data_IF_702248860943
#
_entry.id   IF_702248860943
#
_cell.length_a   1.000
_cell.length_b   1.000
_cell.length_c   1.000
_cell.angle_alpha   90.00
_cell.angle_beta   90.00
_cell.angle_gamma   90.00
#
_symmetry.space_group_name_H-M   'P 1'
#
loop_
_entity.id
_entity.type
_entity.pdbx_description
1 polymer ?
#
# COMPACT_ATOMS: atom_id res chain seq x y z
N UNK A 1 -7.89 15.22 -4.95
CA UNK A 1 -6.12 15.33 -4.73
C UNK A 1 -6.13 13.18 -4.58
N UNK A 2 -5.05 12.82 -5.25
CA UNK A 2 -4.91 11.31 -4.92
C UNK A 2 -3.92 10.39 -4.00
N UNK A 3 -4.10 11.03 -2.93
CA UNK A 3 -3.62 11.01 -1.78
C UNK A 3 -2.31 9.97 -1.50
N UNK A 4 -2.58 8.60 -1.68
CA UNK A 4 -1.71 7.42 -1.86
C UNK A 4 -0.91 7.50 -2.98
N UNK A 5 -1.35 7.67 -4.31
CA UNK A 5 -1.22 7.65 -5.65
C UNK A 5 0.15 8.59 -5.29
N UNK A 6 0.03 9.94 -5.31
CA UNK A 6 1.01 11.50 -5.09
C UNK A 6 2.26 10.36 -4.12
N UNK A 7 1.49 9.96 -2.76
CA UNK A 7 2.82 9.84 -1.80
C UNK A 7 3.60 8.50 -2.17
N UNK A 8 3.00 7.26 -2.79
CA UNK A 8 3.91 6.48 -3.91
C UNK A 8 4.88 7.39 -4.55
N UNK A 9 4.46 7.82 -5.94
CA UNK A 9 5.63 8.47 -6.81
C UNK A 9 6.19 9.23 -6.09
N UNK A 10 6.21 9.77 -4.88
CA UNK A 10 7.02 10.92 -4.64
C UNK A 10 8.11 10.06 -3.39
N UNK A 11 7.61 8.36 -3.46
CA UNK A 11 8.80 7.68 -2.45
C UNK A 11 10.05 6.52 -3.07
N UNK A 12 8.69 6.05 -3.95
CA UNK A 12 9.90 4.82 -4.82
C UNK A 12 10.97 4.95 -5.30
N UNK A 13 12.07 4.41 -5.16
CA UNK A 13 13.44 4.05 -5.22
C UNK A 13 14.09 5.34 -4.31
N UNK A 14 13.15 6.05 -3.16
CA UNK A 14 13.87 6.61 -2.24
C UNK A 14 14.25 5.67 -0.60
N UNK A 15 14.41 6.57 0.12
CA UNK A 15 14.79 5.66 1.82
C UNK A 15 14.18 6.46 2.92
N UNK A 16 13.83 6.35 4.02
CA UNK A 16 13.62 7.12 5.24
C UNK A 16 14.07 6.42 5.93
N UNK A 17 14.28 7.42 7.06
CA UNK A 17 15.22 6.96 8.60
C UNK A 17 13.97 7.85 9.07
N UNK A 18 13.05 6.92 10.16
CA UNK A 18 11.81 8.13 10.60
C UNK A 18 12.43 8.11 12.27
N UNK A 19 13.21 7.12 12.76
CA UNK A 19 13.55 7.70 14.31
C UNK A 19 15.00 7.57 14.34
N UNK A 20 15.79 7.79 13.16
CA UNK A 20 17.44 7.56 13.20
C UNK A 20 18.12 6.37 14.25
N UNK A 21 17.46 5.58 14.11
CA UNK A 21 17.62 3.95 14.74
C UNK A 21 17.32 2.84 13.36
N UNK A 22 18.85 1.98 13.39
CA UNK A 22 18.51 0.87 12.35
C UNK A 22 18.79 1.54 10.95
N UNK A 23 18.89 2.42 10.72
CA UNK A 23 18.95 3.25 9.17
C UNK A 23 17.35 3.33 8.68
N UNK A 24 17.40 2.38 7.16
CA UNK A 24 16.32 2.42 6.44
C UNK A 24 15.08 1.21 6.92
N UNK A 25 14.14 1.47 7.85
CA UNK A 25 13.69 -0.31 8.06
C UNK A 25 11.97 -0.05 7.56
N UNK A 26 11.64 -1.09 7.46
CA UNK A 26 10.04 -1.27 7.34
C UNK A 26 9.08 -0.65 7.72
N UNK A 27 9.85 -0.72 9.37
CA UNK A 27 8.93 0.34 10.19
C UNK A 27 9.25 1.86 10.46
N UNK A 28 9.92 2.63 9.67
CA UNK A 28 10.21 3.67 9.50
C UNK A 28 9.50 4.16 8.38
N UNK A 29 8.80 3.16 7.81
CA UNK A 29 8.45 3.86 6.15
C UNK A 29 6.92 3.49 6.50
N UNK A 30 6.48 2.89 7.61
CA UNK A 30 5.07 2.56 7.49
C UNK A 30 4.73 3.68 8.61
N UNK A 31 5.92 4.38 9.86
CA UNK A 31 5.67 5.28 10.72
C UNK A 31 5.27 6.50 9.89
N UNK A 32 6.25 6.40 9.01
CA UNK A 32 6.32 7.63 7.76
C UNK A 32 5.10 7.73 6.99
N UNK A 33 4.60 7.22 6.33
CA UNK A 33 3.27 7.01 5.87
C UNK A 33 2.15 7.19 6.81
N UNK A 34 1.91 7.27 8.08
CA UNK A 34 0.78 7.29 8.81
C UNK A 34 1.09 8.99 9.11
N UNK A 35 1.99 8.82 9.21
CA UNK A 35 2.55 10.67 9.46
C UNK A 35 2.22 11.50 8.69
N UNK A 36 2.65 11.37 7.54
CA UNK A 36 2.97 12.18 6.02
C UNK A 36 1.48 11.63 5.08
N UNK A 37 1.27 10.97 4.82
CA UNK A 37 0.42 10.63 4.00
C UNK A 37 -1.10 10.02 4.60
N UNK A 38 -1.47 9.59 5.43
CA UNK A 38 -2.86 9.66 6.61
C UNK A 38 -3.14 11.02 6.99
N UNK A 39 -1.60 11.65 7.76
CA UNK A 39 -1.53 13.22 8.58
C UNK A 39 -2.27 12.58 9.47
N UNK A 40 -2.11 11.51 10.40
CA UNK A 40 -2.28 10.90 11.95
C UNK A 40 -1.17 11.87 13.05
N UNK A 41 0.23 12.46 12.38
CA UNK A 41 0.82 12.99 13.39
C UNK A 41 1.94 11.80 13.57
N UNK A 42 2.77 12.79 14.27
CA UNK A 42 4.03 11.93 14.92
C UNK A 42 4.30 10.63 15.28
N UNK A 43 4.51 9.58 14.72
CA UNK A 43 4.34 7.93 15.41
C UNK A 43 5.46 7.74 16.39
N UNK A 44 5.17 7.50 17.66
CA UNK A 44 5.70 6.50 18.51
C UNK A 44 6.48 5.85 18.18
N UNK A 45 7.44 5.24 19.67
CA UNK A 45 7.97 3.93 19.30
C UNK A 45 6.98 2.57 19.32
N UNK A 46 7.29 1.50 18.26
CA UNK A 46 6.09 0.88 17.84
C UNK A 46 6.71 -0.79 17.60
N UNK A 47 8.38 -1.01 18.12
CA UNK A 47 8.62 -1.87 18.26
C UNK A 47 8.83 -2.56 16.81
N UNK A 48 9.38 -4.19 16.38
CA UNK A 48 9.45 -4.61 15.48
C UNK A 48 8.36 -4.44 14.58
N UNK A 49 8.19 -5.05 13.59
CA UNK A 49 7.24 -5.33 12.74
C UNK A 49 6.17 -5.87 13.12
N UNK A 50 6.53 -6.95 14.16
CA UNK A 50 5.55 -7.93 14.51
C UNK A 50 4.93 -7.77 15.97
N UNK A 51 5.45 -6.50 16.41
CA UNK A 51 4.80 -5.97 17.65
C UNK A 51 3.87 -4.82 17.64
N UNK A 52 3.98 -4.28 16.21
CA UNK A 52 2.88 -3.04 15.80
C UNK A 52 1.87 -3.23 16.01
N UNK A 53 0.86 -4.44 15.62
CA UNK A 53 -0.15 -4.57 16.53
C UNK A 53 -1.06 -4.18 18.12
N UNK A 54 0.34 -4.46 18.71
CA UNK A 54 -0.13 -4.51 20.23
C UNK A 54 0.51 -2.73 20.52
N UNK A 55 1.00 -1.95 19.84
CA UNK A 55 1.49 -0.57 19.73
C UNK A 55 0.30 0.29 20.87
N UNK A 56 0.23 0.76 21.63
CA UNK A 56 -1.09 1.92 21.90
C UNK A 56 -1.37 2.60 20.80
N UNK A 57 -0.66 2.97 19.80
CA UNK A 57 -0.66 3.82 18.82
C UNK A 57 -2.14 3.17 17.77
N UNK A 58 -2.01 2.20 17.73
CA UNK A 58 -3.05 1.74 17.06
C UNK A 58 -4.28 0.66 18.20
N UNK A 59 -4.87 1.10 19.33
CA UNK A 59 -5.55 0.57 19.88
C UNK A 59 -7.30 0.92 19.25
N UNK A 60 -7.40 2.38 18.87
CA UNK A 60 -8.70 2.32 18.11
C UNK A 60 -8.47 2.07 16.12
N UNK A 61 -7.63 1.32 15.94
CA UNK A 61 -7.40 0.51 14.95
C UNK A 61 -8.08 -0.46 14.30
N UNK A 62 -8.49 -0.73 13.05
CA UNK A 62 -9.43 -2.14 13.17
C UNK A 62 -7.91 -3.14 12.76
N UNK A 63 -7.57 -4.32 13.37
CA UNK A 63 -6.79 -5.15 13.14
C UNK A 63 -7.94 -6.69 13.06
N UNK A 64 -7.46 -6.84 11.58
CA UNK A 64 -8.25 -8.11 10.97
C UNK A 64 -7.31 -9.39 10.43
N UNK A 65 -7.43 -10.52 11.10
CA UNK A 65 -6.07 -11.30 11.14
C UNK A 65 -7.28 -12.28 9.62
N UNK A 66 -5.70 -12.94 9.01
CA UNK A 66 -6.28 -13.79 8.19
C UNK A 66 -7.24 -13.40 7.10
N UNK A 67 -7.29 -12.56 6.74
CA UNK A 67 -8.23 -11.96 6.15
C UNK A 67 -7.74 -11.67 4.26
N UNK A 68 -8.23 -11.91 3.40
CA UNK A 68 -8.40 -11.41 2.20
C UNK A 68 -9.00 -10.19 1.34
N UNK A 69 -9.74 -9.49 2.28
CA UNK A 69 -10.51 -8.09 2.28
C UNK A 69 -9.36 -7.17 2.47
N UNK A 70 -8.90 -6.67 1.55
CA UNK A 70 -7.66 -6.04 0.98
C UNK A 70 -7.91 -4.45 0.51
N UNK A 71 -7.53 -3.37 1.25
CA UNK A 71 -7.70 -2.31 -0.03
C UNK A 71 -6.43 -1.78 -0.08
N UNK A 72 -6.14 -1.12 -0.72
CA UNK A 72 -5.45 0.18 -1.32
C UNK A 72 -5.04 1.00 0.08
N UNK A 73 -3.53 0.81 0.54
CA UNK A 73 -3.43 2.09 1.46
C UNK A 73 -3.47 1.13 2.79
N UNK A 74 -4.22 -0.16 2.71
CA UNK A 74 -4.19 -1.20 3.92
C UNK A 74 -2.59 -1.14 4.58
N UNK A 75 -2.58 -1.57 5.94
CA UNK A 75 -1.07 -1.77 6.10
C UNK A 75 -1.53 -3.02 6.63
N UNK A 76 -0.45 -3.91 5.81
CA UNK A 76 0.06 -5.45 6.29
C UNK A 76 0.72 -5.44 7.03
N UNK A 77 0.54 -6.73 8.22
CA UNK A 77 1.81 -7.36 8.81
C UNK A 77 2.34 -8.58 8.91
N UNK A 78 3.43 -8.92 8.74
CA UNK A 78 3.68 -10.46 9.20
C UNK A 78 4.01 -10.31 10.14
N UNK A 79 3.47 -10.92 11.03
CA UNK A 79 3.87 -11.19 12.41
C UNK A 79 4.85 -12.40 13.10
N UNK A 80 4.97 -13.27 11.90
CA UNK A 80 5.68 -14.33 11.93
C UNK A 80 7.60 -13.83 11.75
N UNK A 81 8.25 -15.11 12.43
CA UNK A 81 9.69 -14.30 12.13
C UNK A 81 10.51 -13.61 13.67
N UNK A 82 11.56 -13.55 13.11
CA UNK A 82 12.81 -12.81 14.09
C UNK A 82 11.48 -11.49 14.53
N UNK A 83 11.96 -10.37 13.44
CA UNK A 83 11.38 -8.94 13.60
C UNK A 83 9.85 -9.17 13.16
N UNK A 84 9.44 -9.96 12.08
CA UNK A 84 8.46 -9.55 11.50
C UNK A 84 8.66 -8.68 9.81
N UNK A 85 7.68 -8.40 9.48
CA UNK A 85 7.52 -7.29 8.23
C UNK A 85 6.57 -6.77 8.19
N UNK A 86 5.92 -5.36 7.75
CA UNK A 86 5.56 -4.72 7.62
C UNK A 86 5.22 -3.75 6.57
N UNK A 87 4.50 -3.53 5.61
CA UNK A 87 4.09 -3.12 4.33
C UNK A 87 2.92 -2.44 4.09
N UNK A 88 2.65 -1.80 3.01
CA UNK A 88 1.57 -0.93 2.97
C UNK A 88 0.54 -1.76 1.32
N UNK A 89 -0.62 -1.95 1.52
CA UNK A 89 -0.91 -2.60 0.38
C UNK A 89 -1.29 -1.52 -0.95
N UNK A 90 -0.78 -1.93 -2.24
CA UNK A 90 -0.78 -0.96 -3.53
C UNK A 90 -1.84 -1.26 -4.43
N UNK A 91 -2.06 -2.71 -4.66
CA UNK A 91 -3.12 -3.18 -5.45
C UNK A 91 -3.05 -4.41 -5.23
N UNK A 92 -3.93 -5.67 -5.89
CA UNK A 92 -4.36 -6.93 -5.86
C UNK A 92 -4.49 -6.99 -7.43
N UNK A 93 -3.13 -7.63 -8.00
CA UNK A 93 -2.98 -7.91 -9.62
C UNK A 93 -2.96 -9.65 -9.59
N UNK A 94 -2.71 -10.09 -10.59
CA UNK A 94 -2.67 -11.38 -11.06
C UNK A 94 -2.02 -12.92 -9.80
N UNK A 95 -3.60 -12.75 -8.73
CA UNK A 95 -3.29 -13.76 -8.02
C UNK A 95 -2.06 -12.83 -6.61
N UNK A 96 -1.58 -11.90 -6.96
CA UNK A 96 -0.82 -11.47 -5.80
C UNK A 96 -0.61 -9.89 -5.59
N UNK A 97 -0.28 -9.93 -4.41
CA UNK A 97 -0.75 -8.54 -3.20
C UNK A 97 0.81 -7.85 -3.69
N UNK A 98 0.00 -6.67 -4.29
CA UNK A 98 1.25 -5.64 -4.90
C UNK A 98 1.53 -4.86 -2.91
N UNK A 99 2.40 -4.90 -2.77
CA UNK A 99 2.80 -3.64 -1.57
C UNK A 99 4.11 -2.53 -2.12
N UNK A 100 3.91 -1.49 -1.37
CA UNK A 100 4.67 -0.32 -1.17
C UNK A 100 5.22 -0.60 -0.09
N UNK A 101 6.99 -0.88 -0.10
CA UNK A 101 7.54 -1.04 1.49
C UNK A 101 8.82 -0.63 1.13
N UNK A 102 9.72 -0.59 2.81
CA UNK A 102 11.24 -0.45 2.52
C UNK A 102 11.75 -1.58 3.15
N UNK A 103 13.18 -2.01 2.99
CA UNK A 103 13.97 -3.32 3.44
C UNK A 103 13.59 -4.44 3.69
N UNK A 104 12.23 -4.93 2.39
CA UNK A 104 11.75 -6.34 2.64
C UNK A 104 12.58 -7.34 1.91
N UNK A 105 13.91 -7.20 1.18
CA UNK A 105 14.92 -8.50 1.28
C UNK A 105 15.56 -8.98 2.21
N UNK A 106 15.45 -8.21 3.33
CA UNK A 106 16.65 -9.15 4.78
C UNK A 106 17.96 -9.31 3.98
N UNK A 107 18.38 -8.95 2.94
CA UNK A 107 19.75 -8.30 2.77
C UNK A 107 20.56 -7.05 2.92
N UNK A 108 21.55 -7.08 3.37
CA UNK A 108 22.12 -5.95 3.93
C UNK A 108 20.93 -4.95 4.31
N UNK A 109 20.93 -5.49 5.58
CA UNK A 109 19.42 -4.66 6.36
C UNK A 109 20.22 -3.45 6.47
N UNK A 110 18.85 -2.37 6.32
CA UNK A 110 18.92 -1.02 6.77
C UNK A 110 19.52 0.04 5.83
N UNK A 111 19.93 -0.67 4.83
CA UNK A 111 20.65 0.18 3.32
C UNK A 111 19.79 1.35 2.43
N UNK A 112 18.85 0.87 2.86
CA UNK A 112 17.74 1.72 2.22
C UNK A 112 18.28 2.03 0.46
N UNK A 113 18.98 0.82 0.30
CA UNK A 113 19.36 1.01 -1.51
C UNK A 113 19.02 -0.26 -2.32
N UNK A 114 18.51 -0.35 -3.50
CA UNK A 114 18.36 -1.03 -4.21
C UNK A 114 17.01 -2.18 -3.63
N UNK A 115 16.92 -3.06 -3.35
CA UNK A 115 15.94 -3.76 -2.63
C UNK A 115 15.07 -3.95 -1.86
N UNK A 116 16.48 -2.44 -0.87
CA UNK A 116 16.12 -2.22 0.61
C UNK A 116 15.43 -0.76 0.31
N UNK A 117 15.70 -0.42 -0.82
CA UNK A 117 14.76 1.17 -1.07
C UNK A 117 13.47 0.64 -1.24
N UNK A 118 12.35 1.83 -0.86
CA UNK A 118 11.25 2.01 -1.29
C UNK A 118 10.73 1.65 -2.43
N UNK A 119 10.45 0.48 -2.49
CA UNK A 119 9.75 -0.24 -3.57
C UNK A 119 8.72 -0.86 -3.74
N UNK A 120 8.02 -0.62 -5.01
CA UNK A 120 6.87 -1.91 -5.00
C UNK A 120 7.28 -3.28 -5.36
N UNK A 121 6.79 -4.09 -4.56
CA UNK A 121 6.61 -5.65 -4.64
C UNK A 121 5.44 -6.33 -4.54
N UNK A 122 5.70 -7.55 -5.45
CA UNK A 122 4.45 -8.47 -5.53
C UNK A 122 5.07 -9.39 -4.48
N UNK A 123 3.29 -9.89 -3.64
CA UNK A 123 3.62 -11.12 -2.63
C UNK A 123 2.76 -12.26 -2.54
N UNK A 124 2.73 -13.55 -2.79
CA UNK A 124 1.30 -14.31 -2.08
C UNK A 124 0.78 -14.11 -1.08
N UNK A 125 -0.49 -14.28 -1.41
CA UNK A 125 -1.28 -13.98 0.02
C UNK A 125 -0.83 -14.84 1.55
N UNK A 126 -0.15 -15.60 1.26
CA UNK A 126 0.48 -16.15 2.74
C UNK A 126 1.57 -15.10 3.76
N UNK A 127 1.90 -14.18 2.69
CA UNK A 127 2.93 -13.63 3.13
C UNK A 127 2.77 -12.87 4.63
N UNK A 128 1.69 -12.31 4.69
CA UNK A 128 0.91 -11.17 5.95
C UNK A 128 0.20 -12.04 6.81
N UNK A 129 -0.55 -12.57 7.93
CA UNK A 129 -1.16 -12.91 8.92
C UNK A 129 -1.89 -11.67 9.22
N UNK A 130 -2.10 -10.41 9.35
CA UNK A 130 -2.46 -9.38 9.91
C UNK A 130 -2.80 -8.27 9.09
N UNK A 131 -4.24 -7.41 9.32
CA UNK A 131 -4.14 -6.14 8.83
C UNK A 131 -4.65 -5.19 9.40
N UNK A 132 -3.89 -4.20 9.61
CA UNK A 132 -3.82 -2.80 10.32
C UNK A 132 -4.91 -1.48 9.45
N UNK A 133 -5.97 -1.02 9.82
CA UNK A 133 -6.88 -0.06 9.03
C UNK A 133 -7.85 0.80 10.05
N UNK A 134 -7.87 1.76 9.23
CA UNK A 134 -8.64 3.16 10.20
C UNK A 134 -9.41 3.36 9.03
N UNK A 135 -10.23 4.70 9.19
CA UNK A 135 -11.37 5.24 8.49
C UNK A 135 -10.52 5.90 7.47
N UNK A 136 -9.20 6.69 8.04
CA UNK A 136 -7.92 7.73 7.06
C UNK A 136 -7.86 6.80 5.67
N UNK A 137 -7.62 5.60 5.92
CA UNK A 137 -7.01 4.89 5.22
C UNK A 137 -8.20 4.91 3.70
N UNK A 138 -9.62 4.66 4.28
CA UNK A 138 -10.78 4.56 3.38
C UNK A 138 -11.52 5.49 2.77
N UNK A 139 -10.80 7.06 3.37
CA UNK A 139 -11.19 8.08 2.54
C UNK A 139 -10.35 8.37 1.64
N UNK A 140 -9.04 8.23 1.87
CA UNK A 140 -8.07 8.45 1.15
C UNK A 140 -8.28 7.72 -0.36
N UNK A 141 -9.36 6.29 -0.15
CA UNK A 141 -8.84 5.13 -0.69
C UNK A 141 -10.38 6.01 -2.24
N UNK A 142 -11.18 6.74 -1.18
CA UNK A 142 -12.28 7.25 -2.06
C UNK A 142 -12.31 8.34 -2.77
N UNK A 143 -10.79 9.49 -2.40
CA UNK A 143 -10.51 10.02 -3.69
C UNK A 143 -9.99 9.63 -4.83
N UNK A 144 -9.18 8.25 -5.12
CA UNK A 144 -8.81 7.13 -5.68
C UNK A 144 -10.14 6.63 -6.54
N UNK A 145 -11.04 6.46 -6.30
CA UNK A 145 -12.00 5.63 -6.59
C UNK A 145 -12.53 6.74 -7.48
N UNK A 146 -13.19 7.78 -7.25
CA UNK A 146 -13.37 9.01 -7.81
C UNK A 146 -12.66 9.45 -9.16
N UNK A 147 -11.55 9.53 -8.78
CA UNK A 147 -10.60 9.72 -9.86
C UNK A 147 -10.52 8.97 -11.19
N UNK A 148 -10.92 7.63 -10.99
CA UNK A 148 -11.08 6.47 -11.32
C UNK A 148 -12.15 6.37 -12.18
N UNK A 149 -13.47 6.58 -11.20
CA UNK A 149 -14.82 6.63 -12.20
C UNK A 149 -15.16 7.91 -13.05
N UNK A 150 -14.12 9.19 -12.79
CA UNK A 150 -14.31 9.97 -13.83
C UNK A 150 -13.22 9.27 -15.56
N UNK A 151 -11.99 8.34 -14.94
CA UNK A 151 -11.59 8.43 -15.95
C UNK A 151 -11.98 7.09 -16.97
N UNK A 152 -12.70 6.25 -16.42
CA UNK A 152 -13.48 5.56 -16.75
C UNK A 152 -14.44 6.13 -18.17
N UNK A 153 -15.78 7.03 -17.01
CA UNK A 153 -16.72 7.43 -17.97
C UNK A 153 -15.66 8.03 -19.50
N UNK A 154 -14.80 9.26 -19.01
CA UNK A 154 -14.17 9.99 -20.34
C UNK A 154 -13.78 8.69 -21.40
N UNK A 155 -12.84 7.52 -20.64
CA UNK A 155 -12.71 6.25 -21.57
C UNK A 155 -13.59 5.79 -22.40
N UNK A 156 -14.49 5.59 -21.94
CA UNK A 156 -15.59 4.83 -22.23
C UNK A 156 -16.14 5.74 -23.70
N UNK A 157 -16.54 7.01 -23.40
CA UNK A 157 -16.75 8.38 -24.07
C UNK A 157 -15.93 7.86 -25.46
N UNK A 158 -14.42 7.94 -25.31
CA UNK A 158 -13.37 7.91 -26.53
C UNK A 158 -14.07 6.85 -27.30
N UNK A 159 -14.13 5.52 -26.21
CA UNK A 159 -14.14 4.08 -27.23
C UNK A 159 -15.62 4.38 -28.05
N UNK A 160 -16.93 4.96 -27.69
CA UNK A 160 -18.29 5.05 -28.47
C UNK A 160 -17.73 6.00 -29.47
N UNK A 161 -16.68 6.98 -29.27
CA UNK A 161 -16.93 7.76 -30.61
C UNK A 161 -15.62 7.10 -31.69
N UNK A 162 -14.44 6.53 -30.92
CA UNK A 162 -13.90 5.07 -32.04
C UNK A 162 -13.94 3.74 -32.12
N UNK A 163 -14.76 3.21 -32.15
CA UNK A 163 -14.52 1.56 -31.87
C UNK A 163 -13.71 1.03 -32.25
N UNK A 164 -13.38 1.33 -33.46
CA UNK A 164 -12.13 0.74 -34.02
C UNK A 164 -10.84 0.80 -33.18
N UNK A 165 -10.29 1.24 -32.52
CA UNK A 165 -9.03 1.98 -31.76
C UNK A 165 -9.16 0.82 -30.91
N UNK A 166 -8.42 -0.15 -30.97
CA UNK A 166 -7.67 -0.73 -30.01
C UNK A 166 -7.03 -0.59 -29.14
N UNK A 167 -6.05 0.58 -28.98
CA UNK A 167 -5.27 1.43 -27.88
C UNK A 167 -6.40 2.06 -26.86
N UNK A 168 -7.35 2.56 -27.68
CA UNK A 168 -8.64 3.40 -26.44
C UNK A 168 -9.31 1.97 -25.80
N UNK A 169 -9.60 0.75 -26.17
CA UNK A 169 -10.37 -0.55 -26.00
C UNK A 169 -9.02 -0.85 -24.78
N UNK A 170 -7.82 -0.87 -25.18
CA UNK A 170 -6.51 -1.52 -23.85
C UNK A 170 -6.87 -0.31 -22.72
N UNK A 171 -6.46 0.75 -22.80
CA UNK A 171 -6.87 2.20 -22.20
C UNK A 171 -8.20 1.84 -21.18
N UNK A 172 -9.38 1.65 -21.69
CA UNK A 172 -10.19 1.16 -21.30
C UNK A 172 -10.22 0.20 -20.07
N UNK A 173 -9.64 -0.84 -20.80
CA UNK A 173 -9.55 -2.13 -19.90
C UNK A 173 -8.46 -2.14 -18.72
N UNK A 174 -7.37 -1.51 -19.13
CA UNK A 174 -6.32 -1.05 -17.72
C UNK A 174 -6.83 -0.59 -16.81
N UNK A 175 -7.77 0.73 -17.00
CA UNK A 175 -8.81 1.47 -15.93
C UNK A 175 -9.60 0.57 -15.23
N UNK A 176 -10.00 -0.16 -16.06
CA UNK A 176 -11.25 -1.27 -15.32
C UNK A 176 -10.39 -2.50 -14.16
N UNK A 177 -9.21 -2.98 -14.95
CA UNK A 177 -8.45 -3.65 -13.90
C UNK A 177 -8.02 -3.15 -12.72
N UNK A 178 -7.70 -1.80 -13.27
CA UNK A 178 -6.56 -0.95 -12.09
C UNK A 178 -7.98 -0.84 -10.95
N UNK A 179 -9.64 -0.49 -11.44
CA UNK A 179 -10.18 -0.43 -10.28
C UNK A 179 -10.39 -1.64 -9.49
N UNK A 180 -10.61 -2.70 -10.20
CA UNK A 180 -10.92 -3.57 -9.57
C UNK A 180 -9.65 -4.31 -8.88
N UNK A 181 -8.40 -3.43 -8.86
CA UNK A 181 -7.25 -4.09 -7.88
C UNK A 181 -6.77 -3.24 -6.37
N UNK A 182 -7.90 -2.60 -6.63
CA UNK A 182 -7.38 -1.22 -5.35
C UNK A 182 -8.60 -1.32 -4.47
N UNK A 183 -9.47 -2.57 -4.53
CA UNK A 183 -10.37 -2.96 -3.22
C UNK A 183 -10.53 -4.34 -4.12
N UNK A 184 -10.29 -5.28 -3.27
CA UNK A 184 -10.53 -6.52 -3.49
C UNK A 184 -11.38 -7.40 -1.97
N UNK A 185 -12.20 -8.24 -2.25
CA UNK A 185 -12.84 -8.52 -1.34
C UNK A 185 -13.26 -10.31 -2.48
N UNK A 186 -12.29 -10.87 -1.36
CA UNK A 186 -12.37 -12.25 -2.33
C UNK A 186 -13.67 -13.17 -1.71
N UNK A 187 -14.51 -13.44 -2.55
CA UNK A 187 -15.94 -14.12 -2.47
C UNK A 187 -15.98 -14.88 -1.75
#
# INVERSE_FOLDING_TARGET
MRPYNTFREKRIGKRVDYDGVYGYQCVDFAKFYIDTCLGLGRVGRLGNAKDTPNAPFFADWEKIWGTNDLMQGDIIVKTRGKYGHIAIVDRIANGMIYVLEQNGSGKNSGSGEGENAIRLKGYPFDFYDMVLRCPKIFENLQEERRFIEEKLLERQEAVRADPESNLLKAKLISTQDYQNSIRYIKK
#
